data_IF_861692247792
#
_entry.id   IF_861692247792
#
_cell.length_a   1.000
_cell.length_b   1.000
_cell.length_c   1.000
_cell.angle_alpha   90.00
_cell.angle_beta   90.00
_cell.angle_gamma   90.00
#
_symmetry.space_group_name_H-M   'P 1'
#
loop_
_entity.id
_entity.type
_entity.pdbx_description
1 polymer ?
#
# COMPACT_ATOMS: atom_id res chain seq x y z
N UNK A 1 -5.40 11.94 -16.77
CA UNK A 1 -4.45 10.67 -17.30
C UNK A 1 -4.83 10.35 -15.85
N UNK A 2 -4.93 8.55 -16.32
CA UNK A 2 -4.97 7.50 -14.93
C UNK A 2 -3.56 7.46 -14.83
N UNK A 3 -2.64 7.62 -13.49
CA UNK A 3 -0.78 7.40 -13.22
C UNK A 3 -0.91 5.87 -13.59
N UNK A 4 -2.05 5.25 -12.63
CA UNK A 4 -2.50 3.60 -12.71
C UNK A 4 -2.87 2.96 -14.03
N UNK A 5 -2.34 1.99 -14.94
CA UNK A 5 -2.91 1.15 -15.78
C UNK A 5 -3.85 0.23 -14.68
N UNK A 6 -5.37 -0.08 -15.15
CA UNK A 6 -6.15 -0.84 -14.42
C UNK A 6 -6.01 -2.16 -14.64
N UNK A 7 -5.16 -2.86 -15.98
CA UNK A 7 -4.52 -4.25 -15.87
C UNK A 7 -3.71 -4.40 -15.39
N UNK A 8 -2.86 -4.07 -15.14
CA UNK A 8 -1.96 -4.04 -14.56
C UNK A 8 -1.95 -4.05 -13.02
N UNK A 9 -3.37 -3.83 -12.57
CA UNK A 9 -3.59 -3.56 -11.02
C UNK A 9 -4.45 -4.89 -10.53
N UNK A 10 -3.96 -6.01 -9.86
CA UNK A 10 -4.64 -7.01 -9.43
C UNK A 10 -5.05 -6.97 -7.66
N UNK A 11 -6.47 -7.26 -7.82
CA UNK A 11 -7.16 -6.65 -6.10
C UNK A 11 -7.41 -8.28 -5.71
N UNK A 12 -7.31 -8.07 -4.56
CA UNK A 12 -7.39 -9.77 -3.85
C UNK A 12 -8.50 -9.11 -2.45
N UNK A 13 -9.69 -9.58 -1.93
CA UNK A 13 -9.92 -9.30 -0.95
C UNK A 13 -10.10 -10.58 0.25
N UNK A 14 -9.44 -10.44 1.27
CA UNK A 14 -9.29 -11.61 2.15
C UNK A 14 -10.00 -11.00 3.44
N UNK A 15 -11.32 -12.21 3.51
CA UNK A 15 -11.91 -11.90 5.23
C UNK A 15 -13.06 -9.94 4.59
N UNK A 16 -12.96 -9.79 3.90
CA UNK A 16 -13.35 -8.40 3.02
C UNK A 16 -14.53 -9.00 1.54
N UNK A 17 -15.08 -7.34 1.43
CA UNK A 17 -15.90 -7.38 0.10
C UNK A 17 -14.82 -5.99 -0.56
N UNK A 18 -15.65 -6.21 -1.66
CA UNK A 18 -15.52 -4.57 -2.20
C UNK A 18 -15.81 -3.40 -1.49
N UNK A 19 -16.94 -3.33 -1.00
CA UNK A 19 -17.34 -2.60 0.00
C UNK A 19 -17.09 -2.30 1.26
N UNK A 20 -16.85 -3.52 2.12
CA UNK A 20 -17.18 -3.83 3.74
C UNK A 20 -15.97 -4.61 4.27
N UNK A 21 -15.63 -4.42 5.49
CA UNK A 21 -16.26 -3.58 6.40
C UNK A 21 -15.44 -2.28 6.08
N UNK A 22 -16.09 -0.97 6.36
CA UNK A 22 -15.45 0.20 5.89
C UNK A 22 -14.15 0.20 7.47
N UNK A 23 -14.21 -0.27 8.64
CA UNK A 23 -13.34 -0.25 9.25
C UNK A 23 -13.64 -1.60 10.12
N UNK A 24 -12.40 -2.33 10.51
CA UNK A 24 -11.02 -2.20 9.80
C UNK A 24 -10.85 -2.68 8.72
N UNK A 25 -10.78 -1.57 7.51
CA UNK A 25 -10.28 -2.17 6.10
C UNK A 25 -8.79 -1.72 5.86
N UNK A 26 -7.80 -2.72 5.61
CA UNK A 26 -6.12 -2.54 5.39
C UNK A 26 -6.07 -2.77 4.02
N UNK A 27 -5.47 -2.21 3.77
CA UNK A 27 -4.57 -1.97 2.15
C UNK A 27 -3.14 -2.57 2.53
N UNK A 28 -2.68 -3.40 1.57
CA UNK A 28 -1.25 -4.12 1.59
C UNK A 28 -1.37 -3.90 0.01
N UNK A 29 -0.23 -2.81 -0.49
CA UNK A 29 0.06 -2.93 -1.69
C UNK A 29 1.50 -4.01 -2.15
N UNK A 30 2.00 -4.61 -3.18
CA UNK A 30 3.01 -5.00 -3.65
C UNK A 30 3.67 -4.76 -4.78
N UNK A 31 4.29 -4.38 -5.45
CA UNK A 31 5.17 -3.65 -6.44
C UNK A 31 5.93 -5.55 -6.60
N UNK A 32 5.57 -5.72 -8.33
CA UNK A 32 6.54 -6.77 -8.89
C UNK A 32 7.07 -5.87 -9.91
N UNK A 33 8.60 -5.92 -9.45
CA UNK A 33 9.59 -5.03 -9.75
C UNK A 33 9.81 -5.07 -11.70
N UNK A 34 9.96 -6.12 -12.29
CA UNK A 34 10.11 -6.81 -13.52
C UNK A 34 8.79 -7.08 -14.22
N UNK A 35 7.55 -6.72 -14.39
CA UNK A 35 6.26 -6.73 -15.46
C UNK A 35 5.55 -4.83 -14.63
N UNK A 36 5.90 -4.45 -13.80
CA UNK A 36 4.85 -3.47 -12.84
C UNK A 36 3.82 -3.36 -12.53
N UNK A 37 3.36 -4.39 -12.71
CA UNK A 37 2.24 -5.13 -11.88
C UNK A 37 2.35 -4.67 -10.23
N UNK A 38 1.42 -4.44 -9.90
CA UNK A 38 0.73 -3.88 -8.63
C UNK A 38 -0.55 -4.62 -8.11
N UNK A 39 -0.01 -5.25 -6.82
CA UNK A 39 -0.82 -6.25 -6.29
C UNK A 39 -1.51 -5.75 -4.74
N UNK A 40 -3.14 -5.24 -4.70
CA UNK A 40 -3.27 -4.67 -3.88
C UNK A 40 -3.94 -5.76 -3.21
N UNK A 41 -3.75 -6.42 -1.85
CA UNK A 41 -4.49 -7.11 -1.10
C UNK A 41 -5.51 -5.91 0.00
N UNK A 42 -6.84 -6.02 0.03
CA UNK A 42 -7.58 -5.40 1.36
C UNK A 42 -7.73 -6.59 1.98
N UNK A 43 -7.60 -6.28 3.09
CA UNK A 43 -8.21 -7.20 4.57
C UNK A 43 -8.28 -6.37 5.85
N UNK A 44 -8.89 -7.33 6.35
CA UNK A 44 -9.30 -6.83 8.20
C UNK A 44 -7.71 -6.69 8.78
N UNK A 45 -6.67 -7.38 8.57
CA UNK A 45 -5.26 -7.12 8.72
C UNK A 45 -4.28 -7.09 7.50
N UNK A 46 -3.38 -6.62 7.35
CA UNK A 46 -1.92 -6.23 6.64
C UNK A 46 -1.85 -7.56 6.43
N UNK A 47 -1.48 -7.85 5.20
CA UNK A 47 -1.30 -9.23 4.83
C UNK A 47 0.48 -9.24 4.39
N UNK A 48 0.84 -9.52 6.09
CA UNK A 48 2.26 -9.80 6.59
C UNK A 48 3.26 -10.91 5.68
N UNK A 49 2.17 -11.85 5.61
CA UNK A 49 2.39 -12.98 4.99
C UNK A 49 3.32 -12.92 3.25
N UNK A 50 2.66 -11.68 2.78
CA UNK A 50 3.36 -11.32 1.30
C UNK A 50 4.29 -10.75 1.17
N UNK A 51 4.75 -10.23 2.51
CA UNK A 51 5.50 -9.01 2.55
C UNK A 51 7.31 -9.42 1.95
N UNK A 52 7.64 -8.48 1.00
CA UNK A 52 8.99 -8.99 0.33
C UNK A 52 10.17 -8.99 1.08
N UNK A 53 11.25 -9.56 0.90
CA UNK A 53 12.64 -9.30 2.05
C UNK A 53 12.98 -7.65 2.05
N UNK A 54 13.15 -6.89 0.73
CA UNK A 54 13.44 -5.62 0.57
C UNK A 54 12.31 -4.80 1.39
N UNK A 55 11.06 -5.46 1.60
CA UNK A 55 10.19 -4.49 2.66
C UNK A 55 9.59 -3.52 1.72
N UNK A 56 9.53 -3.42 0.72
CA UNK A 56 8.45 -2.09 -0.17
C UNK A 56 7.52 -2.30 -0.43
N UNK A 57 6.88 -3.00 0.52
CA UNK A 57 5.06 -2.81 0.91
C UNK A 57 4.75 -1.42 1.19
N UNK A 58 3.88 -0.94 0.36
CA UNK A 58 3.03 0.25 0.98
C UNK A 58 2.00 -0.25 1.58
N UNK A 59 1.54 -0.01 3.06
CA UNK A 59 0.67 0.34 3.72
C UNK A 59 -0.77 1.19 4.15
N UNK A 60 -1.99 0.85 4.49
CA UNK A 60 -2.53 1.34 4.41
C UNK A 60 -4.05 1.27 5.30
N UNK A 61 -4.09 2.24 6.45
CA UNK A 61 -5.40 1.58 7.02
C UNK A 61 -6.30 2.75 6.81
N UNK A 62 -7.70 2.47 7.12
CA UNK A 62 -8.84 3.98 7.58
C UNK A 62 -9.15 3.47 8.84
N UNK A 63 -8.78 4.44 9.69
CA UNK A 63 -9.24 4.55 11.21
C UNK A 63 -10.17 5.89 11.47
N UNK A 64 -11.02 5.52 12.35
CA UNK A 64 -11.87 6.82 13.45
C UNK A 64 -10.65 6.83 14.21
N UNK A 65 -11.00 8.96 13.95
CA UNK A 65 -10.14 9.67 15.09
C UNK A 65 -11.52 10.70 15.35
N UNK A 66 -12.10 10.69 16.44
CA UNK A 66 -13.29 11.30 16.76
C UNK A 66 -14.53 11.43 16.02
N UNK A 67 -14.47 12.09 15.29
CA UNK A 67 -15.83 12.22 14.02
C UNK A 67 -15.14 12.48 12.77
N UNK A 68 -13.80 12.46 12.25
CA UNK A 68 -13.34 12.10 10.99
C UNK A 68 -12.79 10.62 10.85
N UNK A 69 -12.67 10.53 9.88
CA UNK A 69 -12.04 9.36 8.91
C UNK A 69 -11.05 9.99 8.26
N UNK A 70 -9.24 9.07 8.96
CA UNK A 70 -7.30 9.52 8.62
C UNK A 70 -7.37 8.34 8.12
N UNK A 71 -7.14 8.63 6.66
CA UNK A 71 -6.57 7.45 5.90
C UNK A 71 -4.93 7.33 6.32
N UNK A 72 -4.43 6.33 6.88
CA UNK A 72 -2.76 6.44 7.62
C UNK A 72 -2.29 5.47 6.64
N UNK A 73 -0.97 6.22 5.92
CA UNK A 73 0.18 5.50 5.24
C UNK A 73 0.92 5.12 5.25
N UNK A 74 1.55 3.79 5.63
CA UNK A 74 2.71 3.51 6.75
C UNK A 74 3.65 2.89 5.44
N UNK A 75 4.65 3.40 5.23
CA UNK A 75 5.97 2.59 4.67
C UNK A 75 7.22 2.24 5.64
N UNK A 76 7.33 0.60 5.69
CA UNK A 76 8.71 0.03 6.34
C UNK A 76 9.41 -0.16 5.31
N UNK A 77 10.31 1.01 5.69
CA UNK A 77 11.85 1.34 5.51
C UNK A 77 12.80 0.50 6.50
N UNK A 78 12.90 -0.47 6.31
CA UNK A 78 13.44 -2.13 6.86
C UNK A 78 14.89 -1.09 6.70
N UNK A 79 16.00 -1.34 7.74
CA UNK A 79 17.23 -1.85 8.06
C UNK A 79 18.18 -0.68 8.51
N UNK A 80 19.58 -1.75 8.52
CA UNK A 80 20.87 -0.56 8.98
C UNK A 80 20.79 0.30 7.70
N UNK A 81 20.22 1.18 7.11
CA UNK A 81 20.37 2.06 6.39
C UNK A 81 21.29 2.95 6.14
N UNK A 82 22.27 3.64 5.81
CA UNK A 82 22.70 4.74 5.85
C UNK A 82 21.36 6.13 5.79
N UNK A 83 22.02 7.32 6.57
CA UNK A 83 20.48 8.26 6.26
C UNK A 83 20.16 8.65 4.73
N UNK A 84 21.18 8.60 3.84
CA UNK A 84 21.05 9.05 2.79
C UNK A 84 20.58 7.67 1.87
N UNK A 85 20.14 6.54 2.01
CA UNK A 85 19.72 5.73 1.67
C UNK A 85 18.33 5.16 2.22
N UNK A 86 18.35 5.79 3.39
CA UNK A 86 16.55 6.41 3.77
C UNK A 86 15.87 7.38 3.06
N UNK A 87 16.75 7.99 2.89
CA UNK A 87 16.11 9.87 2.26
C UNK A 87 16.04 9.24 0.44
N UNK A 88 16.56 8.40 -0.24
CA UNK A 88 16.45 8.24 -1.67
C UNK A 88 14.83 7.22 -1.64
N UNK A 89 14.54 6.40 -0.12
CA UNK A 89 13.87 5.36 -0.67
C UNK A 89 12.34 6.42 -0.10
N UNK A 90 12.66 6.91 0.85
CA UNK A 90 11.63 8.34 0.94
C UNK A 90 11.21 9.17 -0.36
N UNK A 91 11.87 9.67 -1.20
CA UNK A 91 11.79 10.21 -2.62
C UNK A 91 11.24 9.64 -3.36
N UNK A 92 11.60 8.24 -3.50
CA UNK A 92 11.10 7.29 -4.17
C UNK A 92 9.47 6.84 -4.03
N UNK A 93 9.43 6.75 -2.62
CA UNK A 93 8.11 6.43 -2.16
C UNK A 93 7.12 7.47 -2.77
N UNK A 94 7.31 8.75 -1.87
CA UNK A 94 6.64 10.05 -2.74
C UNK A 94 6.32 10.16 -4.17
N UNK A 95 7.18 9.53 -4.75
CA UNK A 95 6.67 9.25 -6.55
C UNK A 95 5.83 8.43 -6.49
N UNK A 96 5.69 7.32 -5.84
CA UNK A 96 4.80 6.40 -5.68
C UNK A 96 3.43 6.29 -5.22
N UNK A 97 3.44 7.05 -4.41
CA UNK A 97 2.23 7.43 -3.12
C UNK A 97 0.78 7.83 -4.02
N UNK A 98 1.02 8.81 -5.30
CA UNK A 98 -0.34 8.66 -6.08
C UNK A 98 -0.84 7.96 -6.89
N UNK A 99 0.28 6.61 -7.32
CA UNK A 99 -0.36 6.03 -8.23
C UNK A 99 -0.89 4.63 -6.77
N UNK A 100 -0.28 4.68 -5.78
CA UNK A 100 -0.72 3.71 -4.59
C UNK A 100 -2.30 3.99 -4.06
N UNK A 101 -2.32 5.43 -4.04
CA UNK A 101 -4.07 6.08 -3.94
C UNK A 101 -5.17 5.92 -5.09
N UNK A 102 -4.74 5.90 -6.19
CA UNK A 102 -4.96 5.89 -7.21
C UNK A 102 -5.66 4.06 -7.17
N UNK A 103 -4.80 3.06 -6.83
CA UNK A 103 -5.21 1.95 -6.94
C UNK A 103 -6.68 1.51 -5.58
N UNK A 104 -6.32 2.50 -4.70
CA UNK A 104 -7.23 2.17 -3.59
C UNK A 104 -8.80 2.27 -3.53
N UNK A 105 -8.92 3.38 -4.76
CA UNK A 105 -10.48 4.27 -5.32
C UNK A 105 -11.17 2.76 -5.21
#
# INVERSE_FOLDING_TARGET
MSRLDPEKLHVEYVGTTPTEPVIPRRHTIIRSGAADNLYLTIGLDFAFNKFTPAREEILGEWIVNGESYEYNVFLFINGRYSEDAKAEREAAFRNELPVALEAIR
#
